data_IF_152221106434
#
_entry.id   IF_152221106434
#
_cell.length_a   1.000
_cell.length_b   1.000
_cell.length_c   1.000
_cell.angle_alpha   90.00
_cell.angle_beta   90.00
_cell.angle_gamma   90.00
#
_symmetry.space_group_name_H-M   'P 1'
#
loop_
_entity.id
_entity.type
_entity.pdbx_description
1 polymer ?
#
# COMPACT_ATOMS: atom_id res chain seq x y z
N UNK A 1 -34.18 -4.49 -34.39
CA UNK A 1 -32.89 -4.79 -33.93
C UNK A 1 -31.77 -4.11 -34.02
N UNK A 2 -31.83 -3.95 -32.69
CA UNK A 2 -30.49 -4.39 -32.04
C UNK A 2 -29.20 -4.16 -32.06
N UNK A 3 -28.39 -3.24 -31.78
CA UNK A 3 -26.72 -3.94 -30.67
C UNK A 3 -26.62 -3.07 -30.09
N UNK A 4 -26.94 -4.19 -28.96
CA UNK A 4 -25.59 -3.22 -27.66
C UNK A 4 -24.44 -3.53 -27.45
N UNK A 5 -23.94 -2.22 -27.65
CA UNK A 5 -22.32 -1.92 -27.49
C UNK A 5 -21.82 -0.91 -26.61
N UNK A 6 -22.13 -1.34 -25.32
CA UNK A 6 -20.96 -0.18 -24.81
C UNK A 6 -21.44 -0.89 -22.73
N UNK A 7 -20.76 -2.02 -22.65
CA UNK A 7 -20.84 -2.79 -21.44
C UNK A 7 -19.81 -3.59 -21.16
N UNK A 8 -19.07 -3.90 -21.91
CA UNK A 8 -17.97 -4.98 -22.26
C UNK A 8 -16.83 -4.13 -21.63
N UNK A 9 -16.37 -3.17 -21.38
CA UNK A 9 -15.25 -2.73 -20.96
C UNK A 9 -15.13 -2.29 -19.73
N UNK A 10 -16.49 -2.46 -18.62
CA UNK A 10 -16.27 -2.03 -17.71
C UNK A 10 -15.93 -3.35 -16.20
N UNK A 11 -16.19 -4.62 -16.75
CA UNK A 11 -16.46 -5.86 -16.22
C UNK A 11 -15.17 -6.97 -16.10
N UNK A 12 -14.07 -6.12 -17.56
CA UNK A 12 -12.72 -6.84 -17.20
C UNK A 12 -11.75 -6.46 -16.36
N UNK A 13 -12.02 -5.11 -15.84
CA UNK A 13 -11.06 -4.38 -14.56
C UNK A 13 -11.29 -4.58 -13.79
N UNK A 14 -12.64 -5.31 -13.05
CA UNK A 14 -13.09 -5.79 -11.55
C UNK A 14 -12.28 -6.89 -11.96
N UNK A 15 -12.49 -8.07 -12.59
CA UNK A 15 -11.53 -9.44 -13.17
C UNK A 15 -9.78 -9.86 -11.82
N UNK A 16 -9.47 -8.30 -13.13
CA UNK A 16 -7.64 -8.22 -12.61
C UNK A 16 -7.58 -7.93 -11.18
N UNK A 17 -8.46 -7.39 -10.39
CA UNK A 17 -8.42 -6.89 -9.03
C UNK A 17 -8.63 -7.43 -7.85
N UNK A 18 -9.34 -8.50 -8.25
CA UNK A 18 -10.30 -10.16 -7.86
C UNK A 18 -8.85 -10.86 -7.60
N UNK A 19 -7.85 -10.88 -8.06
CA UNK A 19 -6.83 -11.81 -8.17
C UNK A 19 -5.47 -11.43 -8.00
N UNK A 20 -5.11 -10.23 -7.16
CA UNK A 20 -4.19 -9.28 -6.58
C UNK A 20 -3.07 -8.93 -7.78
N UNK A 21 -3.72 -8.49 -8.87
CA UNK A 21 -2.82 -7.43 -10.22
C UNK A 21 -1.47 -8.58 -10.46
N UNK A 22 -0.84 -7.73 -10.93
CA UNK A 22 0.43 -8.58 -12.06
C UNK A 22 1.19 -9.01 -10.80
N UNK A 23 1.31 -8.42 -9.63
CA UNK A 23 2.49 -9.40 -8.62
C UNK A 23 1.73 -9.73 -7.56
N UNK A 24 0.43 -10.61 -7.70
CA UNK A 24 -0.77 -11.29 -6.54
C UNK A 24 -0.31 -10.40 -5.32
N UNK A 25 -0.30 -8.89 -5.37
CA UNK A 25 -0.31 -8.35 -4.11
C UNK A 25 -1.60 -8.30 -3.53
N UNK A 26 -1.92 -8.11 -2.26
CA UNK A 26 -2.74 -8.36 -0.90
C UNK A 26 -3.56 -6.76 -1.19
N UNK A 27 -2.80 -5.75 -1.41
CA UNK A 27 -3.59 -4.47 -1.90
C UNK A 27 -3.60 -3.87 -2.69
N UNK A 28 -4.11 -4.50 -3.76
CA UNK A 28 -4.56 -3.85 -4.97
C UNK A 28 -4.59 -3.04 -5.25
N UNK A 29 -5.45 -1.76 -4.27
CA UNK A 29 -5.64 -0.51 -4.69
C UNK A 29 -4.19 0.03 -4.63
N UNK A 30 -3.74 0.20 -3.66
CA UNK A 30 -2.08 0.25 -3.30
C UNK A 30 -1.03 -0.08 -4.12
N UNK A 31 -1.01 -1.15 -4.86
CA UNK A 31 -0.60 -1.79 -5.76
C UNK A 31 -0.41 -0.90 -7.25
N UNK A 32 -2.11 -0.97 -7.64
CA UNK A 32 -2.03 -0.03 -8.91
C UNK A 32 -2.05 1.46 -8.72
N UNK A 33 -1.99 2.21 -7.41
CA UNK A 33 -1.63 3.49 -7.61
C UNK A 33 -0.36 3.77 -7.70
N UNK A 34 0.62 2.62 -6.95
CA UNK A 34 2.00 2.89 -7.02
C UNK A 34 2.47 2.39 -8.34
N UNK A 35 1.77 1.22 -9.18
CA UNK A 35 2.46 1.20 -10.63
C UNK A 35 1.72 2.16 -11.99
N UNK A 36 0.80 2.52 -11.57
CA UNK A 36 0.09 3.53 -12.64
C UNK A 36 0.96 5.31 -12.36
N UNK A 37 1.76 5.67 -11.34
CA UNK A 37 1.86 6.85 -10.93
C UNK A 37 3.05 6.87 -9.95
N UNK A 38 3.78 7.10 -11.13
CA UNK A 38 5.61 7.05 -10.57
C UNK A 38 5.37 8.69 -9.24
N UNK A 39 4.92 9.66 -9.41
CA UNK A 39 4.86 10.68 -8.68
C UNK A 39 4.51 9.97 -6.99
N UNK A 40 3.53 9.09 -6.75
CA UNK A 40 3.50 8.63 -5.50
C UNK A 40 4.90 7.77 -5.50
N UNK A 41 5.28 6.99 -6.11
CA UNK A 41 7.18 6.47 -5.83
C UNK A 41 7.76 7.24 -5.41
N UNK A 42 7.88 8.25 -5.94
CA UNK A 42 9.00 9.21 -6.17
C UNK A 42 8.10 10.40 -4.20
N UNK A 43 7.45 10.75 -4.01
CA UNK A 43 6.86 11.39 -2.50
C UNK A 43 7.38 10.37 -1.90
N UNK A 44 6.97 8.56 -2.19
CA UNK A 44 7.74 8.16 -0.91
C UNK A 44 8.94 7.86 -0.68
N UNK A 45 9.80 7.60 -1.38
CA UNK A 45 11.43 7.97 -1.30
C UNK A 45 11.42 8.99 -1.02
N UNK A 46 11.33 10.22 -1.28
CA UNK A 46 11.25 11.68 -0.47
C UNK A 46 10.79 11.58 0.82
N UNK A 47 9.92 11.34 1.39
CA UNK A 47 9.70 11.22 2.82
C UNK A 47 10.16 10.02 3.81
N UNK A 48 10.80 9.07 2.78
CA UNK A 48 11.54 8.07 3.49
C UNK A 48 12.99 8.33 2.68
N UNK A 49 13.62 9.26 2.97
CA UNK A 49 14.48 9.30 2.31
C UNK A 49 15.92 8.95 3.38
N UNK A 50 15.36 9.11 4.74
CA UNK A 50 16.52 8.70 6.16
C UNK A 50 15.73 7.11 6.28
N UNK A 51 15.27 6.36 5.58
CA UNK A 51 14.89 4.62 5.78
C UNK A 51 15.73 3.81 4.70
N UNK A 52 15.77 2.50 5.66
CA UNK A 52 16.42 1.70 4.34
C UNK A 52 15.48 0.98 4.05
N UNK A 53 14.95 1.41 2.48
CA UNK A 53 14.12 1.11 1.73
C UNK A 53 14.52 -0.95 1.55
N UNK A 54 15.47 -0.86 0.80
CA UNK A 54 16.20 -2.45 0.10
C UNK A 54 16.06 -2.92 1.45
N UNK A 55 15.68 -3.13 2.12
CA UNK A 55 15.55 -4.39 4.01
C UNK A 55 14.25 -5.36 3.38
N UNK A 56 13.61 -4.41 2.27
CA UNK A 56 11.86 -4.75 2.31
C UNK A 56 12.44 -5.70 0.70
N UNK A 57 11.24 -6.48 1.05
CA UNK A 57 10.71 -6.74 -0.90
C UNK A 57 10.37 -6.41 -1.97
N UNK A 58 9.71 -5.35 -1.39
CA UNK A 58 9.35 -4.03 -2.34
C UNK A 58 8.44 -3.06 -1.43
N UNK A 59 7.99 -1.96 -2.32
CA UNK A 59 8.09 -0.81 -1.91
C UNK A 59 6.15 -1.01 -1.22
N UNK A 60 5.72 -1.74 -1.35
CA UNK A 60 4.65 -1.90 -0.35
C UNK A 60 4.88 -3.15 1.04
N UNK A 61 5.88 -3.16 0.50
CA UNK A 61 6.28 -4.36 2.26
C UNK A 61 7.27 -3.26 3.08
N UNK A 62 7.54 -2.12 2.57
CA UNK A 62 7.99 -0.90 2.73
C UNK A 62 6.97 -0.48 3.88
N UNK A 63 6.31 0.22 3.00
CA UNK A 63 4.72 1.34 3.11
C UNK A 63 4.11 0.30 4.53
N UNK A 64 4.20 -0.99 4.33
CA UNK A 64 3.12 -1.93 5.31
C UNK A 64 3.89 -1.82 6.63
N UNK A 65 5.19 -2.57 6.40
CA UNK A 65 6.37 -2.84 7.58
C UNK A 65 6.13 -1.24 8.67
N UNK A 66 6.54 -0.18 7.59
CA UNK A 66 6.71 1.00 8.32
C UNK A 66 5.23 1.55 9.07
N UNK A 67 4.50 1.26 8.66
CA UNK A 67 3.31 2.01 9.17
C UNK A 67 2.81 0.54 10.57
N UNK A 68 2.85 -0.54 10.23
CA UNK A 68 2.24 -1.16 10.99
C UNK A 68 3.45 -2.58 11.53
N UNK A 69 4.70 -1.30 12.27
CA UNK A 69 5.78 -1.99 12.96
C UNK A 69 5.29 -3.75 13.74
N UNK A 70 4.16 -3.78 13.95
CA UNK A 70 3.92 -4.77 15.03
C UNK A 70 4.14 -5.96 13.80
N UNK A 71 3.70 -6.13 12.66
CA UNK A 71 4.30 -7.04 11.48
C UNK A 71 5.63 -7.09 11.01
N UNK A 72 6.80 -6.00 11.61
CA UNK A 72 7.68 -6.72 10.44
C UNK A 72 8.66 -7.42 10.95
N UNK A 73 8.59 -8.51 12.06
CA UNK A 73 9.25 -9.29 12.35
C UNK A 73 8.51 -10.55 11.36
N UNK A 74 7.46 -10.53 11.67
CA UNK A 74 6.40 -11.81 10.78
C UNK A 74 6.99 -11.09 9.06
N UNK A 75 6.88 -10.50 8.56
CA UNK A 75 7.67 -10.02 7.50
C UNK A 75 8.46 -10.30 6.80
N UNK A 76 9.89 -10.05 7.70
CA UNK A 76 11.00 -10.43 7.60
C UNK A 76 11.38 -12.02 7.92
N UNK A 77 10.46 -12.80 8.52
CA UNK A 77 10.35 -14.44 9.29
C UNK A 77 10.36 -14.79 7.73
N UNK A 78 8.87 -14.05 6.59
CA UNK A 78 8.74 -14.56 5.64
C UNK A 78 9.50 -14.75 4.13
N UNK A 79 10.23 -13.73 4.58
CA UNK A 79 11.00 -13.30 3.52
C UNK A 79 12.47 -14.13 3.54
N UNK A 80 12.63 -14.54 5.12
CA UNK A 80 13.37 -15.84 4.99
C UNK A 80 12.92 -17.59 4.82
N UNK A 81 11.43 -17.57 4.13
CA UNK A 81 11.09 -18.67 4.00
C UNK A 81 10.28 -19.73 5.11
N UNK A 82 10.60 -18.45 6.51
CA UNK A 82 10.11 -19.05 8.11
C UNK A 82 9.17 -18.93 8.41
N UNK A 83 8.60 -17.50 7.82
CA UNK A 83 6.98 -17.41 8.14
C UNK A 83 5.85 -17.55 7.25
N UNK A 84 4.98 -17.27 7.47
CA UNK A 84 3.55 -17.14 7.44
C UNK A 84 3.14 -16.28 6.13
N UNK A 85 2.44 -16.24 5.31
CA UNK A 85 1.67 -15.17 4.27
C UNK A 85 0.82 -13.92 4.87
N UNK A 86 1.39 -12.76 4.71
CA UNK A 86 0.50 -11.79 5.37
C UNK A 86 -1.20 -12.12 5.77
N UNK A 87 -1.40 -12.77 4.29
CA UNK A 87 -3.33 -12.63 3.75
C UNK A 87 -3.34 -13.94 5.07
N UNK A 88 -2.33 -15.11 5.58
CA UNK A 88 -2.91 -16.39 6.39
C UNK A 88 -3.22 -15.12 7.89
N UNK A 89 -2.48 -14.07 7.92
CA UNK A 89 -2.12 -13.63 9.40
C UNK A 89 -3.73 -12.62 9.66
N UNK A 90 -4.19 -12.14 8.80
CA UNK A 90 -5.17 -11.30 8.74
C UNK A 90 -6.25 -11.42 8.51
N UNK A 91 -7.40 -11.34 9.20
CA UNK A 91 -8.46 -11.01 8.86
C UNK A 91 -8.91 -10.19 7.46
N UNK A 92 -10.25 -10.48 6.71
CA UNK A 92 -10.69 -9.54 5.71
C UNK A 92 -10.79 -8.18 5.56
N UNK A 93 -11.57 -8.15 7.21
CA UNK A 93 -11.64 -6.96 8.17
C UNK A 93 -10.25 -6.11 8.31
N UNK A 94 -9.32 -6.76 8.72
CA UNK A 94 -7.86 -6.04 8.84
C UNK A 94 -7.28 -5.57 7.50
N UNK A 95 -7.56 -6.69 6.41
CA UNK A 95 -6.93 -6.53 5.37
C UNK A 95 -7.54 -4.95 4.33
N UNK A 96 -8.67 -5.12 4.58
CA UNK A 96 -9.22 -3.73 3.82
C UNK A 96 -8.94 -1.92 5.14
N UNK A 97 -9.11 -2.60 6.72
CA UNK A 97 -8.29 -1.13 7.48
C UNK A 97 -6.98 -1.09 6.68
N UNK A 98 -5.99 -1.92 6.21
CA UNK A 98 -4.46 -1.79 6.51
C UNK A 98 -4.79 -1.32 5.14
N UNK A 99 -5.57 -1.24 3.81
CA UNK A 99 -5.41 -0.89 2.18
C UNK A 99 -6.01 0.34 2.42
N UNK A 100 -6.75 0.70 3.55
CA UNK A 100 -7.09 2.41 3.56
C UNK A 100 -6.01 3.49 4.07
N UNK A 101 -4.97 3.00 5.05
CA UNK A 101 -4.31 3.27 5.89
C UNK A 101 -3.13 3.33 4.81
N UNK A 102 -2.73 2.48 4.42
CA UNK A 102 -1.69 2.36 3.13
C UNK A 102 -1.73 3.57 2.40
N UNK A 103 -2.95 3.45 1.50
CA UNK A 103 -3.70 4.92 0.35
C UNK A 103 -3.32 6.20 1.43
N UNK A 104 -3.72 6.12 2.57
CA UNK A 104 -3.90 7.38 3.24
C UNK A 104 -1.77 8.49 3.03
N UNK A 105 -1.24 7.06 3.80
CA UNK A 105 -0.28 7.24 3.78
C UNK A 105 0.62 7.96 2.52
N UNK A 106 0.37 6.94 1.60
CA UNK A 106 0.46 7.94 0.31
C UNK A 106 0.18 8.93 -0.47
N UNK A 107 -1.17 9.64 0.19
CA UNK A 107 -1.78 10.87 -0.37
C UNK A 107 -1.03 11.57 0.53
N UNK A 108 -0.63 11.62 2.04
CA UNK A 108 0.16 12.49 2.77
C UNK A 108 1.67 12.62 2.28
N UNK A 109 2.25 11.33 1.81
CA UNK A 109 3.61 11.40 1.04
C UNK A 109 3.42 12.23 -0.20
N UNK A 110 2.43 12.03 -1.31
CA UNK A 110 2.30 13.02 -2.27
C UNK A 110 1.99 14.43 -1.74
N UNK A 111 1.42 14.64 -0.97
CA UNK A 111 1.07 15.97 -0.56
C UNK A 111 2.26 16.51 -0.29
N UNK A 112 2.83 15.93 0.90
CA UNK A 112 4.55 16.67 1.46
C UNK A 112 5.28 16.73 0.43
N UNK A 113 5.54 15.44 -0.61
CA UNK A 113 6.57 15.96 -1.77
C UNK A 113 6.08 16.79 -2.68
N UNK A 114 4.90 17.73 -3.26
CA UNK A 114 4.28 18.15 -3.94
C UNK A 114 4.51 19.98 -3.30
N UNK A 115 4.34 19.95 -2.18
CA UNK A 115 4.94 21.07 -1.09
C UNK A 115 6.22 21.16 -0.80
N UNK A 116 6.99 20.43 -1.45
CA UNK A 116 8.39 20.18 -1.13
C UNK A 116 8.72 20.68 0.53
N UNK A 117 7.85 20.21 1.46
CA UNK A 117 8.08 20.37 2.93
C UNK A 117 8.54 19.18 3.41
N UNK A 118 9.66 19.41 4.49
CA UNK A 118 10.05 18.59 5.39
C UNK A 118 9.18 18.13 6.04
N UNK A 119 8.70 16.77 5.97
CA UNK A 119 7.97 16.44 7.37
C UNK A 119 8.76 14.76 7.50
N UNK A 120 8.92 14.29 8.91
CA UNK A 120 9.01 13.10 9.21
C UNK A 120 8.47 12.40 9.22
N UNK A 121 9.04 10.91 8.77
CA UNK A 121 8.77 9.97 8.46
C UNK A 121 7.66 8.95 10.05
N UNK A 122 8.00 9.69 11.03
CA UNK A 122 7.54 9.35 12.18
C UNK A 122 6.07 10.38 12.55
N UNK A 123 6.19 11.51 11.81
CA UNK A 123 4.84 12.32 11.63
C UNK A 123 3.48 11.73 10.40
N UNK A 124 4.11 11.11 9.49
CA UNK A 124 3.16 10.64 8.57
C UNK A 124 2.58 9.34 9.28
N UNK A 125 3.55 8.27 10.42
CA UNK A 125 2.88 7.29 10.87
C UNK A 125 1.66 7.70 11.91
N UNK A 126 1.94 8.51 12.93
CA UNK A 126 1.53 9.09 13.84
C UNK A 126 0.21 9.51 12.55
N UNK A 127 0.51 9.74 12.14
CA UNK A 127 -1.06 10.82 11.23
C UNK A 127 -1.83 10.20 10.85
N UNK A 128 -1.71 8.78 10.19
CA UNK A 128 -2.04 7.65 10.18
C UNK A 128 -2.79 6.65 10.77
N UNK A 129 -2.00 6.60 12.21
CA UNK A 129 -2.85 6.02 13.29
C UNK A 129 -3.14 6.38 14.38
N UNK A 130 -3.75 8.07 14.03
CA UNK A 130 -4.27 9.02 15.10
C UNK A 130 -6.18 8.64 14.04
N UNK A 131 -5.62 8.84 12.49
CA UNK A 131 -7.14 8.27 11.99
C UNK A 131 -7.55 7.41 12.13
N UNK A 132 -7.20 5.61 12.59
CA UNK A 132 -7.53 4.82 12.81
C UNK A 132 -8.17 4.52 14.59
N UNK A 133 -7.42 5.09 15.06
CA UNK A 133 -7.78 4.98 16.70
C UNK A 133 -9.22 6.54 16.74
N UNK A 134 -9.47 7.18 16.03
CA UNK A 134 -10.27 7.80 16.03
C UNK A 134 -11.75 7.31 15.33
N UNK A 135 -11.56 6.31 14.74
CA UNK A 135 -12.93 5.51 13.61
C UNK A 135 -13.15 4.75 14.47
#
# INVERSE_FOLDING_TARGET
MLYLGCSLQVTITISLQAVGGATSSIFPRVEALLLNNTDYQEALEFVAARKKMEKYHSMIDFLFCEIFTEYQLACFHFYNGRGHQLHEMISPVQKFHFEQALLKALEIAHATWRRKKIMSWKKIQTTVQEMYEAA
#
